data_IF_374988680883
#
_entry.id   IF_374988680883
#
_cell.length_a   1.000
_cell.length_b   1.000
_cell.length_c   1.000
_cell.angle_alpha   90.00
_cell.angle_beta   90.00
_cell.angle_gamma   90.00
#
_symmetry.space_group_name_H-M   'P 1'
#
loop_
_entity.id
_entity.type
_entity.pdbx_description
1 polymer ?
#
# COMPACT_ATOMS: atom_id res chain seq x y z
N UNK A 1 4.07 -12.25 -1.35
CA UNK A 1 3.74 -10.83 -2.18
C UNK A 1 4.19 -9.86 -0.69
N UNK A 2 4.51 -11.38 0.29
CA UNK A 2 4.63 -10.52 1.99
C UNK A 2 5.98 -9.89 1.92
N UNK A 3 6.95 -10.62 1.28
CA UNK A 3 8.26 -10.23 1.12
C UNK A 3 8.85 -8.67 0.81
N UNK A 4 7.99 -9.03 -0.82
CA UNK A 4 7.98 -7.47 -1.04
C UNK A 4 7.20 -6.52 -0.87
N UNK A 5 6.07 -6.45 -0.14
CA UNK A 5 5.45 -5.52 0.69
C UNK A 5 6.24 -5.04 2.09
N UNK A 6 7.13 -5.72 2.61
CA UNK A 6 8.07 -5.42 3.29
C UNK A 6 8.92 -4.58 2.95
N UNK A 7 9.40 -4.25 2.06
CA UNK A 7 10.11 -3.58 1.52
C UNK A 7 9.81 -2.00 1.21
N UNK A 8 8.61 -1.86 1.28
CA UNK A 8 7.66 -0.50 1.60
C UNK A 8 8.01 0.26 2.60
N UNK A 9 8.11 -0.30 3.23
CA UNK A 9 8.41 -0.07 5.16
C UNK A 9 8.95 0.84 5.09
N UNK A 10 9.10 2.34 5.70
CA UNK A 10 9.77 3.44 6.01
C UNK A 10 9.87 4.49 5.23
N UNK A 11 10.31 5.48 4.82
CA UNK A 11 10.79 6.17 3.95
C UNK A 11 11.06 6.50 2.45
N UNK A 12 10.71 6.28 1.54
CA UNK A 12 10.42 6.96 0.11
C UNK A 12 10.02 7.50 -0.89
N UNK A 13 10.84 7.65 -1.74
CA UNK A 13 9.66 8.38 -3.27
C UNK A 13 9.32 7.18 -3.69
N UNK A 14 7.87 7.66 -3.52
CA UNK A 14 7.19 6.94 -4.40
C UNK A 14 6.21 7.16 -5.80
N UNK A 15 7.08 8.15 -6.23
CA UNK A 15 6.64 8.81 -7.60
C UNK A 15 6.58 7.48 -8.90
N UNK A 16 6.77 6.58 -8.36
CA UNK A 16 6.58 5.11 -9.20
C UNK A 16 4.93 4.59 -9.21
N UNK A 17 4.89 5.10 -8.00
CA UNK A 17 3.34 4.78 -7.79
C UNK A 17 2.67 5.98 -7.53
N UNK A 18 2.88 7.12 -8.29
CA UNK A 18 1.98 8.31 -7.88
C UNK A 18 1.26 8.53 -9.58
N UNK A 19 -0.18 9.07 -9.50
CA UNK A 19 -1.28 9.30 -10.62
C UNK A 19 0.00 10.52 -11.46
N UNK A 20 -0.10 10.88 -12.53
CA UNK A 20 0.24 11.82 -13.40
C UNK A 20 -0.69 13.33 -12.42
N UNK A 21 -1.70 13.26 -12.58
CA UNK A 21 -2.95 14.17 -12.02
C UNK A 21 -2.81 14.57 -10.42
N UNK A 22 -1.25 13.94 -9.73
CA UNK A 22 -1.52 13.96 -8.04
C UNK A 22 -0.66 15.12 -8.00
N UNK A 23 -1.69 16.24 -6.87
CA UNK A 23 -1.49 17.61 -6.82
C UNK A 23 -0.46 17.18 -5.74
N UNK A 24 0.00 15.80 -4.77
CA UNK A 24 0.66 16.49 -3.52
C UNK A 24 1.78 16.83 -3.79
N UNK A 25 3.15 17.54 -2.94
CA UNK A 25 3.85 18.90 -3.21
C UNK A 25 4.89 18.25 -3.24
N UNK A 26 4.94 16.75 -2.81
CA UNK A 26 5.99 15.77 -2.38
C UNK A 26 5.80 14.58 -2.60
N UNK A 27 6.28 13.73 -3.45
CA UNK A 27 6.17 12.11 -3.18
C UNK A 27 7.00 11.07 -2.21
N UNK A 28 7.57 11.66 -1.20
CA UNK A 28 8.12 11.06 -0.41
C UNK A 28 7.16 10.79 0.72
N UNK A 29 6.76 9.51 1.25
CA UNK A 29 5.92 9.35 2.53
C UNK A 29 6.85 8.20 3.38
N UNK A 30 6.27 8.02 4.27
CA UNK A 30 6.74 7.01 5.20
C UNK A 30 5.53 6.04 5.52
N UNK A 31 6.47 4.68 5.04
CA UNK A 31 4.99 3.37 5.09
C UNK A 31 5.35 2.84 6.87
N UNK A 32 4.48 3.15 7.25
CA UNK A 32 4.51 2.53 8.99
C UNK A 32 4.00 0.79 9.08
N UNK A 33 3.29 0.38 7.88
CA UNK A 33 2.49 -0.36 8.10
C UNK A 33 2.42 -1.14 6.46
N UNK A 34 3.03 -2.56 5.90
CA UNK A 34 2.35 -2.87 4.74
C UNK A 34 2.58 -4.04 4.69
N UNK A 35 1.42 -4.92 5.24
CA UNK A 35 0.79 -6.43 5.05
C UNK A 35 -0.11 -6.69 4.58
N UNK A 36 0.18 -8.51 4.13
CA UNK A 36 -0.30 -8.99 2.68
C UNK A 36 -0.56 -10.76 3.83
N UNK A 37 -2.13 -10.74 3.61
CA UNK A 37 -2.34 -11.48 4.63
C UNK A 37 -3.45 -12.77 3.76
N UNK A 38 -3.60 -13.52 4.06
CA UNK A 38 -4.12 -14.88 3.32
C UNK A 38 -5.55 -15.31 4.23
N UNK A 39 -6.86 -15.38 3.88
CA UNK A 39 -7.88 -15.36 4.62
C UNK A 39 -8.59 -16.42 3.44
N UNK A 40 -8.60 -17.71 3.83
CA UNK A 40 -9.03 -18.29 2.95
C UNK A 40 -9.05 -18.56 1.20
N UNK A 41 -9.76 -17.49 0.37
CA UNK A 41 -9.85 -17.57 -0.67
C UNK A 41 -9.53 -15.95 -1.02
N UNK A 42 -9.55 -15.42 0.07
CA UNK A 42 -9.04 -13.90 -0.05
C UNK A 42 -7.56 -13.67 0.55
N UNK A 43 -7.16 -12.57 -0.25
CA UNK A 43 -5.84 -11.63 0.21
C UNK A 43 -6.15 -10.64 0.75
N UNK A 44 -5.78 -10.14 1.81
CA UNK A 44 -5.92 -8.60 2.52
C UNK A 44 -4.65 -7.65 2.07
N UNK A 45 -4.83 -6.68 1.91
CA UNK A 45 -3.42 -5.83 1.76
C UNK A 45 -3.95 -4.90 2.87
N UNK A 46 -2.77 -4.31 3.72
CA UNK A 46 -3.19 -3.51 5.00
C UNK A 46 -1.82 -2.52 4.72
N UNK A 47 -2.39 -1.74 4.40
CA UNK A 47 -1.54 -0.32 4.38
C UNK A 47 -1.59 0.64 5.42
N UNK A 48 -0.49 1.16 6.05
CA UNK A 48 -0.97 2.36 6.94
C UNK A 48 0.55 2.97 6.40
N UNK A 49 0.39 4.47 6.25
CA UNK A 49 1.71 5.81 6.45
C UNK A 49 0.87 7.13 6.39
N UNK A 50 2.12 7.92 6.61
CA UNK A 50 2.02 9.03 6.95
C UNK A 50 1.01 9.89 6.17
N UNK A 51 1.22 9.65 4.54
CA UNK A 51 -0.16 10.09 3.92
C UNK A 51 0.00 8.93 2.46
N UNK A 52 -1.16 8.87 1.44
CA UNK A 52 -0.86 8.33 0.28
C UNK A 52 -1.00 9.31 -0.93
N UNK A 53 -0.46 9.27 -2.14
CA UNK A 53 -0.59 9.89 -3.56
C UNK A 53 -1.75 9.18 -4.13
N UNK A 54 -2.20 10.05 -5.16
CA UNK A 54 -3.09 9.08 -6.01
C UNK A 54 -2.90 8.34 -6.35
N UNK A 55 -3.64 7.02 -6.37
CA UNK A 55 -3.41 5.76 -6.97
C UNK A 55 -2.81 4.90 -6.11
N UNK A 56 -2.12 5.69 -5.17
CA UNK A 56 -0.71 4.98 -4.05
C UNK A 56 -1.13 3.64 -3.91
N UNK A 57 -2.17 3.46 -3.34
CA UNK A 57 -2.35 1.61 -2.82
C UNK A 57 -2.71 0.82 -3.99
N UNK A 58 -3.39 1.19 -4.92
CA UNK A 58 -3.73 0.87 -6.10
C UNK A 58 -2.94 0.47 -7.15
N UNK A 59 -1.96 1.24 -7.06
CA UNK A 59 -0.85 0.73 -7.83
C UNK A 59 0.53 0.10 -7.11
N UNK A 60 0.17 0.35 -5.98
CA UNK A 60 0.77 -0.85 -4.88
C UNK A 60 0.67 -2.36 -5.15
N UNK A 61 -0.81 -2.66 -5.34
CA UNK A 61 -1.23 -3.58 -5.02
C UNK A 61 -1.02 -3.96 -6.49
N UNK A 62 -1.60 -3.52 -7.25
CA UNK A 62 -0.83 -4.15 -9.08
C UNK A 62 0.23 -4.54 -8.78
N UNK A 63 1.43 -4.11 -8.43
CA UNK A 63 2.83 -4.39 -8.14
C UNK A 63 2.72 -5.51 -7.70
N UNK A 64 2.32 -5.63 -6.32
CA UNK A 64 2.49 -6.66 -5.74
C UNK A 64 1.22 -8.20 -5.67
N UNK A 65 0.83 -7.89 -6.87
CA UNK A 65 -0.13 -9.01 -7.56
C UNK A 65 0.73 -9.11 -8.47
N UNK A 66 1.45 -8.94 -9.47
CA UNK A 66 2.32 -9.43 -10.20
C UNK A 66 3.66 -10.17 -9.83
N UNK A 67 4.00 -9.75 -8.70
CA UNK A 67 5.16 -10.44 -7.93
C UNK A 67 4.19 -11.84 -7.51
N UNK A 68 3.04 -11.70 -7.50
CA UNK A 68 2.60 -12.96 -6.20
C UNK A 68 2.14 -13.77 -7.36
N UNK A 69 2.11 -13.37 -8.86
CA UNK A 69 1.68 -14.45 -10.01
C UNK A 69 3.53 -14.64 -10.79
N UNK A 70 3.80 -14.46 -10.03
CA UNK A 70 5.27 -14.98 -10.43
C UNK A 70 5.71 -13.84 -11.82
N UNK A 71 5.43 -13.12 -12.29
CA UNK A 71 5.08 -12.15 -13.49
C UNK A 71 7.08 -11.24 -13.05
N UNK A 72 6.87 -11.30 -11.96
CA UNK A 72 7.73 -10.02 -11.60
C UNK A 72 8.54 -10.43 -10.23
N UNK A 73 9.77 -10.74 -10.38
CA UNK A 73 10.92 -10.52 -8.90
C UNK A 73 10.32 -9.87 -7.81
N UNK A 74 10.56 -10.54 -6.10
CA UNK A 74 10.57 -9.46 -5.25
C UNK A 74 11.02 -8.16 -4.97
N UNK A 75 12.13 -8.16 -5.71
CA UNK A 75 13.13 -7.44 -5.44
C UNK A 75 12.86 -5.68 -6.44
N UNK A 76 11.90 -6.20 -7.27
CA UNK A 76 10.98 -5.53 -8.64
C UNK A 76 10.59 -4.28 -7.40
N UNK A 77 10.11 -4.06 -6.53
CA UNK A 77 9.86 -3.37 -5.72
C UNK A 77 10.68 -2.14 -5.58
N UNK A 78 12.01 -2.51 -5.17
CA UNK A 78 12.90 -1.63 -5.01
C UNK A 78 13.55 -0.89 -6.18
N UNK A 79 13.25 -1.86 -7.04
CA UNK A 79 13.87 -1.18 -8.51
C UNK A 79 12.80 -0.29 -8.92
N UNK A 80 11.26 -0.53 -8.79
CA UNK A 80 10.50 0.99 -8.96
C UNK A 80 10.87 1.99 -8.02
N UNK A 81 10.97 2.18 -7.02
CA UNK A 81 11.18 2.64 -5.59
C UNK A 81 12.24 3.67 -6.45
N UNK A 82 13.33 2.92 -6.81
CA UNK A 82 14.94 3.87 -7.25
C UNK A 82 14.70 4.71 -8.56
N UNK A 83 14.21 3.91 -9.20
CA UNK A 83 13.53 4.32 -10.75
C UNK A 83 12.44 5.62 -11.07
N UNK A 84 12.17 5.61 -10.07
CA UNK A 84 10.46 6.50 -9.62
C UNK A 84 9.93 6.83 -11.16
N UNK A 85 9.70 6.27 -11.86
CA UNK A 85 8.78 5.62 -13.36
C UNK A 85 7.79 5.21 -13.01
N UNK A 86 6.69 6.17 -13.10
CA UNK A 86 5.38 5.14 -12.95
C UNK A 86 5.38 4.57 -14.22
N UNK A 87 5.74 4.62 -15.48
CA UNK A 87 5.72 3.86 -16.66
C UNK A 87 5.88 2.57 -16.50
N UNK A 88 7.17 2.20 -15.72
CA UNK A 88 7.91 0.86 -15.24
C UNK A 88 7.06 0.49 -14.19
N UNK A 89 5.85 0.27 -13.16
CA UNK A 89 5.27 -0.06 -12.59
C UNK A 89 3.75 -0.63 -13.07
N UNK A 90 3.27 -1.85 -12.49
CA UNK A 90 2.43 -2.46 -13.03
C UNK A 90 1.11 -1.29 -13.19
N UNK A 91 -0.09 -1.96 -13.90
CA UNK A 91 -1.38 -1.03 -14.07
C UNK A 91 -2.18 -0.90 -12.70
N UNK A 92 -2.23 0.22 -12.66
CA UNK A 92 -3.32 0.97 -11.58
C UNK A 92 -4.65 -0.54 -11.38
N UNK A 93 -4.21 -1.29 -9.62
CA UNK A 93 -5.52 -2.00 -9.76
C UNK A 93 -7.08 -1.90 -9.99
N UNK A 94 -7.86 -2.39 -9.60
CA UNK A 94 -9.51 -2.06 -9.82
C UNK A 94 -9.47 -1.60 -8.15
N UNK A 95 -10.31 -0.25 -7.94
CA UNK A 95 -10.43 0.58 -6.72
C UNK A 95 -11.76 -0.67 -6.18
N UNK A 96 -13.00 -1.32 -6.83
CA UNK A 96 -13.64 -2.13 -6.05
C UNK A 96 -13.29 -2.89 -4.44
N UNK A 97 -11.71 -3.28 -4.17
CA UNK A 97 -11.64 -3.87 -3.01
C UNK A 97 -11.02 -2.82 -2.45
N UNK A 98 -11.28 -1.61 -2.49
CA UNK A 98 -10.18 -0.80 -1.77
C UNK A 98 -11.46 0.16 -0.18
N UNK A 99 -10.66 -0.18 0.85
CA UNK A 99 -11.64 0.40 1.63
C UNK A 99 -10.52 1.21 2.58
N UNK A 100 -10.91 2.37 2.92
CA UNK A 100 -10.12 3.47 3.99
C UNK A 100 -10.72 2.82 5.39
N UNK A 101 -9.27 2.28 5.89
CA UNK A 101 -9.93 2.22 7.70
C UNK A 101 -9.84 3.66 8.38
N UNK A 102 -9.25 4.18 8.21
CA UNK A 102 -9.37 5.45 8.75
C UNK A 102 -7.81 6.26 8.83
N UNK A 103 -8.00 7.16 9.29
CA UNK A 103 -6.71 8.01 10.13
C UNK A 103 -6.29 7.62 11.33
N UNK A 104 -4.75 7.52 11.92
CA UNK A 104 -4.42 6.99 13.38
C UNK A 104 -4.54 8.57 13.92
N UNK A 105 -5.21 9.11 14.96
CA UNK A 105 -4.33 9.86 16.16
C UNK A 105 -3.85 9.81 16.83
N UNK A 106 -3.19 10.75 17.51
CA UNK A 106 -2.39 10.98 19.17
C UNK A 106 -3.43 10.74 20.47
N UNK A 107 -2.77 9.75 21.06
CA UNK A 107 -3.92 8.71 22.45
C UNK A 107 -3.98 10.28 22.73
N UNK A 108 -3.75 11.61 23.16
CA UNK A 108 -4.63 12.27 23.99
C UNK A 108 -5.74 13.12 23.67
N UNK A 109 -5.81 12.61 22.41
CA UNK A 109 -7.56 12.65 21.98
C UNK A 109 -8.44 11.82 22.18
N UNK A 110 -7.77 10.78 22.95
CA UNK A 110 -9.20 10.06 23.67
C UNK A 110 -10.12 9.51 22.52
N UNK A 111 -10.30 9.30 21.55
CA UNK A 111 -10.86 8.95 20.19
C UNK A 111 -10.65 7.03 20.20
N UNK A 112 -11.83 6.44 19.59
CA UNK A 112 -12.06 5.04 19.66
C UNK A 112 -10.61 4.64 18.39
N UNK A 113 -10.22 3.59 18.73
CA UNK A 113 -9.45 2.90 18.19
C UNK A 113 -10.08 2.09 17.06
N UNK A 114 -9.44 2.73 15.80
CA UNK A 114 -10.01 2.27 14.55
C UNK A 114 -9.48 0.37 14.10
N UNK A 115 -8.36 0.47 15.40
CA UNK A 115 -8.62 -1.13 15.40
C UNK A 115 -9.15 -1.89 15.94
N UNK A 116 -10.47 -1.53 16.78
CA UNK A 116 -11.54 -2.29 17.42
C UNK A 116 -12.96 -2.31 16.47
N UNK A 117 -12.60 -2.14 14.97
CA UNK A 117 -13.42 -2.13 13.68
C UNK A 117 -13.62 -3.46 13.13
N UNK A 118 -15.06 -3.93 13.04
CA UNK A 118 -15.30 -4.62 12.01
C UNK A 118 -14.07 -5.46 11.39
N UNK A 119 -13.61 -5.67 11.09
CA UNK A 119 -12.56 -6.76 10.11
C UNK A 119 -12.25 -7.52 11.08
N UNK A 120 -11.53 -7.01 11.64
CA UNK A 120 -11.07 -8.23 12.84
C UNK A 120 -11.96 -9.23 13.54
N UNK A 121 -13.15 -9.05 13.55
CA UNK A 121 -14.36 -9.94 14.09
C UNK A 121 -14.69 -10.97 12.74
N UNK A 122 -14.30 -10.60 11.61
CA UNK A 122 -14.73 -11.08 10.28
C UNK A 122 -13.48 -12.39 9.77
N UNK A 123 -12.58 -11.68 10.24
CA UNK A 123 -10.99 -12.85 9.43
C UNK A 123 -10.61 -13.65 10.88
N UNK A 124 -11.15 -13.87 11.64
CA UNK A 124 -10.52 -14.28 12.80
C UNK A 124 -11.28 -15.97 11.64
#
# INVERSE_FOLDING_TARGET
>A
MQQAAARLLGEHDFSAFRAAECQAKSPVKTMTQATVRQFGNMIVFDFEASAFLHHMVRNLVGTLVHIGKGAQAVDWVDELLGMKDRKLAAPTFSPDGLYFRGPVYEAQWDLPDPADDFLDGILI
#
